data_IF_285006753718
#
_entry.id   IF_285006753718
#
_cell.length_a   1.000
_cell.length_b   1.000
_cell.length_c   1.000
_cell.angle_alpha   90.00
_cell.angle_beta   90.00
_cell.angle_gamma   90.00
#
_symmetry.space_group_name_H-M   'P 1'
#
loop_
_entity.id
_entity.type
_entity.pdbx_description
1 polymer ?
#
# COMPACT_ATOMS: atom_id res chain seq x y z
N UNK A 1 45.18 17.86 31.94
CA UNK A 1 45.05 17.07 31.61
C UNK A 1 43.98 16.57 32.07
N UNK A 2 43.21 15.68 31.15
CA UNK A 2 41.48 14.95 31.43
C UNK A 2 40.40 15.53 31.35
N UNK A 3 39.82 15.61 29.73
CA UNK A 3 38.28 14.77 29.43
C UNK A 3 37.54 16.13 29.28
N UNK A 4 38.10 17.12 28.19
CA UNK A 4 37.50 17.21 27.02
C UNK A 4 37.14 15.65 26.44
N UNK A 5 35.85 15.43 25.68
CA UNK A 5 35.34 14.32 25.04
C UNK A 5 34.27 13.52 26.52
N UNK A 6 33.25 13.13 25.53
CA UNK A 6 32.14 12.49 25.91
C UNK A 6 31.10 13.31 26.54
N UNK A 7 30.69 14.56 25.70
CA UNK A 7 29.60 15.14 25.09
C UNK A 7 29.37 13.90 23.93
N UNK A 8 29.08 12.91 24.58
CA UNK A 8 28.73 12.09 22.96
C UNK A 8 27.50 12.10 22.41
N UNK A 9 27.41 12.90 21.53
CA UNK A 9 26.57 13.49 20.26
C UNK A 9 25.88 11.43 20.38
N UNK A 10 24.96 11.19 21.10
CA UNK A 10 23.86 10.41 20.18
C UNK A 10 22.83 11.54 20.20
N UNK A 11 22.94 12.47 19.08
CA UNK A 11 22.12 12.65 17.60
C UNK A 11 21.86 11.42 17.51
N UNK A 12 21.33 10.82 17.86
CA UNK A 12 20.36 9.29 17.22
C UNK A 12 19.87 10.58 16.11
N UNK A 13 19.98 10.60 14.98
CA UNK A 13 19.61 10.54 13.41
C UNK A 13 18.52 9.71 13.35
N UNK A 14 16.86 10.24 13.44
CA UNK A 14 16.14 8.83 13.72
C UNK A 14 15.95 9.02 12.39
N UNK A 15 16.33 8.58 11.84
CA UNK A 15 15.96 7.86 10.44
C UNK A 15 15.15 7.31 9.99
N UNK A 16 14.06 8.19 9.91
CA UNK A 16 12.59 7.56 9.44
C UNK A 16 13.19 6.64 7.88
N UNK A 17 13.14 4.89 8.30
CA UNK A 17 13.02 4.20 6.81
C UNK A 17 11.08 4.22 6.13
N UNK A 18 11.54 4.49 4.48
CA UNK A 18 10.58 4.51 3.93
C UNK A 18 9.99 3.48 2.96
N UNK A 19 8.90 2.18 2.78
CA UNK A 19 8.88 1.11 1.96
C UNK A 19 8.20 1.47 1.81
N UNK A 20 8.08 1.00 -0.23
CA UNK A 20 6.88 1.04 -0.69
C UNK A 20 7.25 -0.24 -1.74
N UNK A 21 5.51 -1.01 -1.23
CA UNK A 21 5.47 -2.11 -2.44
C UNK A 21 3.88 -1.89 -3.05
N UNK A 22 4.36 -2.42 -4.57
CA UNK A 22 2.25 -2.64 -5.05
C UNK A 22 1.90 -4.01 -4.10
N UNK A 23 0.69 -3.74 -3.96
CA UNK A 23 -0.33 -4.24 -3.42
C UNK A 23 -0.59 -5.71 -4.27
N UNK A 24 -0.15 -6.77 -3.55
CA UNK A 24 0.01 -8.42 -3.55
C UNK A 24 -1.08 -8.84 -3.10
N UNK A 25 -1.51 -9.83 -3.67
CA UNK A 25 -2.53 -11.15 -3.14
C UNK A 25 -1.21 -11.59 -2.25
N UNK A 26 -1.59 -12.88 -1.24
CA UNK A 26 -1.16 -13.52 -0.34
C UNK A 26 0.06 -14.41 -0.93
N UNK A 27 0.03 -15.09 -2.69
CA UNK A 27 0.94 -15.58 -3.00
C UNK A 27 2.11 -14.34 -3.92
N UNK A 28 1.96 -12.94 -3.74
CA UNK A 28 2.92 -12.32 -4.13
C UNK A 28 2.48 -11.75 -5.42
N UNK A 29 1.87 -11.89 -6.00
CA UNK A 29 1.17 -11.94 -7.30
C UNK A 29 0.47 -10.08 -7.18
N UNK A 30 0.94 -9.43 -8.18
CA UNK A 30 0.39 -8.11 -8.35
C UNK A 30 -0.80 -7.96 -8.70
N UNK A 31 -1.76 -7.18 -7.85
CA UNK A 31 -2.99 -6.96 -8.53
C UNK A 31 -3.85 -5.56 -8.54
N UNK A 32 -4.64 -5.50 -9.27
CA UNK A 32 -5.91 -3.96 -9.48
C UNK A 32 -6.90 -4.86 -8.67
N UNK A 33 -7.76 -3.10 -8.38
CA UNK A 33 -8.38 -3.72 -7.59
C UNK A 33 -9.12 -2.84 -8.25
N UNK A 34 -11.00 -3.64 -8.63
CA UNK A 34 -11.62 -2.79 -9.77
C UNK A 34 -12.65 -1.41 -8.77
N UNK A 35 -12.65 -0.60 -9.76
CA UNK A 35 -13.57 1.18 -9.08
C UNK A 35 -14.85 0.66 -9.12
N UNK A 36 -15.81 0.50 -8.00
CA UNK A 36 -17.27 0.00 -7.93
C UNK A 36 -17.87 1.21 -8.88
N UNK A 37 -18.67 0.40 -9.80
CA UNK A 37 -19.59 0.98 -10.73
C UNK A 37 -18.91 2.54 -11.51
N UNK A 38 -17.59 2.30 -12.16
CA UNK A 38 -16.93 3.27 -12.86
C UNK A 38 -17.40 2.41 -14.10
N UNK A 39 -17.47 3.23 -14.70
CA UNK A 39 -17.18 2.67 -16.20
C UNK A 39 -16.00 2.89 -17.32
N UNK A 40 -15.56 2.28 -17.82
CA UNK A 40 -14.89 2.47 -18.92
C UNK A 40 -15.13 3.81 -19.88
N UNK A 41 -13.89 4.19 -20.53
CA UNK A 41 -13.98 5.76 -20.94
C UNK A 41 -15.51 6.89 -20.47
N UNK A 42 -14.87 6.84 -18.96
CA UNK A 42 -15.85 7.84 -18.05
C UNK A 42 -14.20 8.04 -17.09
N UNK A 43 -14.55 9.17 -16.21
CA UNK A 43 -14.24 9.98 -15.18
C UNK A 43 -14.84 9.13 -14.05
N UNK A 44 -14.07 8.35 -13.20
CA UNK A 44 -14.72 7.65 -12.13
C UNK A 44 -15.40 8.97 -10.95
N UNK A 45 -16.30 8.83 -10.55
CA UNK A 45 -16.35 10.01 -9.39
C UNK A 45 -15.60 9.81 -7.80
N UNK A 46 -15.22 10.79 -7.90
CA UNK A 46 -13.97 11.44 -7.19
C UNK A 46 -14.71 11.09 -5.58
N UNK A 47 -15.87 10.75 -5.41
CA UNK A 47 -16.33 10.45 -3.54
C UNK A 47 -16.21 9.04 -3.48
N UNK A 48 -16.29 8.44 -4.54
CA UNK A 48 -16.01 6.54 -4.93
C UNK A 48 -14.30 6.39 -4.53
N UNK A 49 -14.02 7.31 -5.39
CA UNK A 49 -12.26 6.90 -4.90
C UNK A 49 -11.95 7.52 -3.97
N UNK A 50 -12.18 8.31 -3.68
CA UNK A 50 -11.71 8.96 -1.67
C UNK A 50 -12.91 7.65 -0.99
N UNK A 51 -13.70 7.36 -1.22
CA UNK A 51 -13.73 5.73 -0.37
C UNK A 51 -13.44 4.55 -0.63
N UNK A 52 -12.87 4.29 -1.63
CA UNK A 52 -11.99 3.17 -1.83
C UNK A 52 -10.64 3.41 -1.00
N UNK A 53 -10.04 4.44 -1.22
CA UNK A 53 -8.53 4.50 -0.41
C UNK A 53 -8.87 4.63 0.79
N UNK A 54 -9.77 5.52 1.34
CA UNK A 54 -10.35 5.36 3.17
C UNK A 54 -10.55 4.29 3.64
N UNK A 55 -11.58 3.24 2.75
CA UNK A 55 -12.09 1.67 3.46
C UNK A 55 -10.20 0.77 3.35
N UNK A 56 -9.58 0.99 2.32
CA UNK A 56 -8.49 0.61 2.49
C UNK A 56 -7.51 1.04 3.47
N UNK A 57 -7.50 2.19 3.83
CA UNK A 57 -6.55 2.75 4.58
C UNK A 57 -7.10 2.68 6.33
N UNK A 58 -8.49 2.68 6.85
CA UNK A 58 -9.50 2.56 8.12
C UNK A 58 -9.08 1.41 8.88
N UNK A 59 -8.25 0.62 8.81
CA UNK A 59 -7.74 -0.64 9.49
C UNK A 59 -6.51 0.14 10.31
N UNK A 60 -5.70 1.12 9.04
CA UNK A 60 -4.59 1.34 9.60
C UNK A 60 -4.81 3.14 10.49
N UNK A 61 -5.72 3.71 10.45
CA UNK A 61 -6.12 4.77 10.81
C UNK A 61 -6.14 5.01 12.35
N UNK A 62 -6.11 3.67 12.97
CA UNK A 62 -6.36 3.77 14.56
C UNK A 62 -4.60 2.83 15.10
N UNK A 63 -4.13 3.75 15.62
CA UNK A 63 -2.77 3.69 16.12
C UNK A 63 -2.63 1.69 16.46
N UNK A 64 -3.80 0.94 17.28
CA UNK A 64 -3.85 0.09 17.81
C UNK A 64 -3.75 -1.22 17.10
N UNK A 65 -4.17 -0.59 15.31
CA UNK A 65 -4.25 -2.10 14.52
C UNK A 65 -2.90 -3.03 14.08
N UNK A 66 -1.95 -2.05 13.56
CA UNK A 66 -0.40 -2.09 13.22
C UNK A 66 0.34 -2.87 14.66
N UNK A 67 -0.12 -2.79 15.66
CA UNK A 67 0.81 -2.96 17.11
C UNK A 67 0.12 -4.16 17.70
N UNK A 68 -0.93 -4.77 17.15
CA UNK A 68 -1.62 -5.82 17.38
C UNK A 68 -2.16 -7.22 16.71
N UNK A 69 -1.37 -7.05 14.97
CA UNK A 69 -1.13 -7.93 14.32
C UNK A 69 0.63 -7.67 13.70
N UNK A 70 1.48 -6.69 14.31
CA UNK A 70 2.83 -7.07 13.61
C UNK A 70 3.31 -6.85 15.30
N UNK A 71 2.73 -7.72 16.33
CA UNK A 71 3.98 -7.78 17.62
C UNK A 71 5.59 -8.35 17.35
N UNK A 72 6.06 -8.73 16.09
CA UNK A 72 6.97 -9.59 16.13
C UNK A 72 7.70 -7.85 15.29
N UNK A 73 7.13 -6.82 15.08
CA UNK A 73 7.85 -5.76 14.81
C UNK A 73 7.34 -4.55 15.39
N UNK A 74 8.84 -3.79 15.96
CA UNK A 74 8.28 -2.83 16.89
C UNK A 74 7.77 -0.95 16.19
N UNK A 75 6.69 -1.53 16.53
CA UNK A 75 5.54 -0.55 15.72
C UNK A 75 5.18 0.34 16.77
N UNK A 76 5.41 0.27 17.96
CA UNK A 76 5.14 0.88 19.14
C UNK A 76 5.50 2.45 18.92
N UNK A 77 6.47 2.50 18.26
CA UNK A 77 7.72 3.71 18.38
C UNK A 77 6.75 4.72 16.94
N UNK A 78 5.53 5.86 17.60
CA UNK A 78 4.60 6.47 17.26
C UNK A 78 4.99 6.90 16.11
N UNK A 79 5.41 6.46 14.76
CA UNK A 79 5.03 6.81 13.52
C UNK A 79 5.28 6.06 11.99
N UNK A 80 4.24 4.88 12.40
CA UNK A 80 3.86 3.97 10.96
C UNK A 80 2.72 4.58 10.24
N UNK A 81 3.65 5.11 9.60
CA UNK A 81 1.95 6.16 8.59
C UNK A 81 1.52 4.70 7.71
N UNK A 82 1.22 4.55 7.11
CA UNK A 82 0.32 3.94 6.04
C UNK A 82 -0.40 4.25 5.16
N UNK A 83 0.12 4.67 3.50
CA UNK A 83 -0.30 5.79 2.77
C UNK A 83 -0.60 4.59 1.43
N UNK A 84 -1.66 4.50 1.31
CA UNK A 84 -2.55 3.92 -0.41
C UNK A 84 -2.56 4.80 -0.90
N UNK A 85 -2.68 5.11 -2.47
CA UNK A 85 -2.55 5.37 -3.57
C UNK A 85 -1.81 4.53 -4.82
N UNK A 86 -2.35 4.89 -5.95
CA UNK A 86 -1.83 4.35 -7.04
C UNK A 86 -2.67 4.89 -8.42
N UNK A 87 -1.33 4.57 -9.71
CA UNK A 87 -2.72 4.76 -10.86
C UNK A 87 -3.62 4.28 -10.93
N UNK A 88 -4.89 4.65 -12.18
CA UNK A 88 -6.17 4.42 -12.40
C UNK A 88 -6.05 4.29 -13.50
N UNK A 89 -6.92 3.40 -13.94
CA UNK A 89 -7.37 3.39 -15.59
C UNK A 89 -7.77 2.27 -16.15
N UNK A 90 -8.86 2.13 -17.17
CA UNK A 90 -9.55 1.85 -18.25
C UNK A 90 -8.39 0.28 -18.28
N UNK A 91 -9.35 -0.92 -18.06
CA UNK A 91 -8.84 -2.21 -18.40
C UNK A 91 -9.23 -3.01 -18.92
N UNK A 92 -8.86 -4.16 -19.63
CA UNK A 92 -9.44 -5.36 -20.14
C UNK A 92 -8.73 -6.82 -19.89
N UNK A 93 -9.72 -7.58 -19.00
CA UNK A 93 -8.77 -8.98 -18.70
C UNK A 93 -8.58 -9.62 -20.36
N UNK A 94 -8.00 -10.50 -20.06
CA UNK A 94 -7.55 -11.96 -21.47
C UNK A 94 -9.12 -12.07 -21.98
N UNK A 95 -10.17 -12.46 -20.93
CA UNK A 95 -11.34 -12.89 -21.18
C UNK A 95 -12.07 -11.39 -21.99
N UNK A 96 -11.70 -10.36 -22.66
CA UNK A 96 -12.45 -9.51 -22.92
C UNK A 96 -13.11 -8.83 -21.87
N UNK A 97 -13.06 -8.57 -20.30
CA UNK A 97 -13.91 -7.93 -19.52
C UNK A 97 -13.36 -6.70 -19.25
N UNK A 98 -14.12 -5.45 -19.90
CA UNK A 98 -13.48 -4.05 -19.28
C UNK A 98 -13.67 -3.35 -18.01
N UNK A 99 -13.16 -2.94 -17.59
CA UNK A 99 -13.16 -2.49 -16.32
C UNK A 99 -12.23 -1.07 -16.02
N UNK A 100 -12.78 -0.34 -14.49
CA UNK A 100 -11.47 0.90 -14.18
C UNK A 100 -10.79 0.25 -13.33
N UNK A 101 -9.40 -0.08 -13.43
CA UNK A 101 -8.88 -0.35 -12.23
C UNK A 101 -7.94 0.20 -11.45
N UNK A 102 -7.88 0.31 -10.13
CA UNK A 102 -6.59 0.66 -9.34
C UNK A 102 -5.48 0.14 -9.31
N UNK A 103 -4.08 0.50 -9.43
CA UNK A 103 -3.11 -0.35 -8.81
C UNK A 103 -2.34 -0.03 -7.39
N UNK A 104 -3.24 -0.46 -6.38
CA UNK A 104 -2.94 0.02 -5.44
C UNK A 104 -1.02 0.15 -5.03
N UNK A 105 -0.73 1.22 -4.38
CA UNK A 105 0.59 1.06 -4.20
C UNK A 105 0.55 1.47 -2.13
N UNK A 106 1.21 0.66 -1.12
CA UNK A 106 1.09 0.71 -0.01
C UNK A 106 2.51 1.27 0.37
N UNK A 107 2.66 2.42 1.12
CA UNK A 107 4.04 2.67 1.52
C UNK A 107 4.17 3.06 3.36
N UNK A 108 5.01 2.07 3.57
CA UNK A 108 5.12 2.10 5.23
C UNK A 108 6.71 2.91 5.53
N UNK A 109 6.28 3.90 6.42
CA UNK A 109 7.20 5.11 7.10
C UNK A 109 7.12 4.68 7.99
N UNK A 110 8.87 3.95 9.47
CA UNK A 110 8.88 3.61 10.45
C UNK A 110 9.97 4.24 10.43
N UNK A 111 10.55 4.07 12.27
CA UNK A 111 11.82 4.14 12.46
C UNK A 111 12.86 3.20 12.80
N UNK A 112 12.36 1.97 12.71
CA UNK A 112 13.04 0.79 12.60
C UNK A 112 13.92 0.80 11.19
N UNK A 113 14.62 -0.13 11.11
CA UNK A 113 16.06 -0.97 10.23
C UNK A 113 15.19 -0.84 8.72
N UNK A 114 15.82 -0.49 7.61
CA UNK A 114 15.46 -0.37 6.67
C UNK A 114 14.69 -2.26 6.13
N UNK A 115 15.28 -3.19 6.60
CA UNK A 115 14.73 -4.85 6.43
C UNK A 115 13.25 -5.06 7.56
N UNK A 116 13.57 -4.26 8.51
CA UNK A 116 12.51 -4.18 9.52
C UNK A 116 11.15 -3.52 8.78
N UNK A 117 11.25 -2.15 8.27
CA UNK A 117 10.40 -1.56 7.34
C UNK A 117 9.65 -2.63 6.25
N UNK A 118 11.01 -3.11 5.58
CA UNK A 118 10.35 -4.11 4.33
C UNK A 118 9.42 -5.54 4.79
N UNK A 119 10.20 -6.11 5.93
CA UNK A 119 9.09 -6.66 5.94
C UNK A 119 7.99 -6.39 6.85
N UNK A 120 7.75 -5.89 7.82
CA UNK A 120 6.63 -5.09 7.95
C UNK A 120 5.50 -4.35 6.81
N UNK A 121 6.27 -4.05 5.95
CA UNK A 121 5.27 -3.86 4.62
C UNK A 121 4.68 -4.79 3.78
N UNK A 122 5.67 -5.29 3.79
CA UNK A 122 4.65 -6.46 3.26
C UNK A 122 3.39 -7.51 3.95
N UNK A 123 3.53 -7.62 5.50
CA UNK A 123 2.40 -7.93 5.83
C UNK A 123 1.33 -7.11 6.25
N UNK A 124 1.61 -5.63 5.82
CA UNK A 124 0.64 -4.38 5.78
C UNK A 124 0.06 -4.48 4.57
N UNK A 125 0.35 -4.86 3.46
CA UNK A 125 -0.14 -4.80 2.39
C UNK A 125 -0.50 -6.03 2.01
N UNK A 126 -0.19 -7.18 2.21
CA UNK A 126 -1.05 -8.00 3.04
C UNK A 126 -2.58 -8.23 3.37
N UNK A 127 -2.43 -7.34 4.35
CA UNK A 127 -3.91 -6.87 4.99
C UNK A 127 -4.68 -5.85 4.28
N UNK A 128 -3.83 -4.86 3.42
CA UNK A 128 -4.69 -4.13 2.73
C UNK A 128 -5.38 -5.30 2.12
N UNK A 129 -5.07 -6.10 1.11
CA UNK A 129 -5.18 -7.10 0.43
C UNK A 129 -6.67 -7.59 0.76
N UNK A 130 -6.22 -8.39 1.74
CA UNK A 130 -7.81 -8.73 2.66
C UNK A 130 -8.91 -8.09 3.00
N UNK A 131 -8.14 -6.55 3.20
CA UNK A 131 -9.44 -5.41 3.51
C UNK A 131 -10.32 -4.91 2.21
N UNK A 132 -9.83 -5.22 1.28
CA UNK A 132 -10.06 -5.03 -0.41
C UNK A 132 -11.24 -5.63 -0.31
N UNK A 133 -11.14 -7.19 -0.14
CA UNK A 133 -12.27 -7.97 -0.35
C UNK A 133 -12.51 -8.24 0.76
N UNK A 134 -12.90 -7.70 1.84
CA UNK A 134 -13.95 -7.58 2.68
C UNK A 134 -14.89 -6.87 2.35
N UNK A 135 -14.11 -5.47 1.67
CA UNK A 135 -14.56 -4.35 1.45
C UNK A 135 -15.71 -4.54 0.28
N UNK A 136 -15.54 -5.75 -0.27
CA UNK A 136 -16.47 -6.39 -1.66
C UNK A 136 -16.03 -6.19 -3.00
N UNK A 137 -14.17 -5.35 -2.88
CA UNK A 137 -13.53 -5.32 -4.42
C UNK A 137 -13.30 -5.87 -4.87
N UNK A 138 -13.40 -5.94 -6.40
CA UNK A 138 -13.03 -7.05 -6.99
C UNK A 138 -11.47 -6.90 -7.13
N UNK A 139 -10.82 -7.81 -6.83
CA UNK A 139 -9.21 -8.08 -7.40
C UNK A 139 -8.99 -8.86 -8.59
N UNK A 140 -8.36 -8.49 -9.90
CA UNK A 140 -7.99 -8.69 -10.99
C UNK A 140 -6.31 -9.24 -10.67
N UNK A 141 -5.34 -9.88 -10.93
CA UNK A 141 -4.11 -10.36 -10.73
C UNK A 141 -3.67 -9.15 -12.63
N UNK A 142 -2.01 -8.83 -12.28
CA UNK A 142 -1.89 -8.00 -13.59
C UNK A 142 -1.63 -8.95 -14.65
N UNK A 143 -1.44 -10.28 -13.97
CA UNK A 143 -1.00 -11.26 -15.62
C UNK A 143 -2.63 -11.76 -16.31
N UNK A 144 -3.61 -11.35 -15.76
CA UNK A 144 -4.84 -12.29 -16.27
C UNK A 144 -5.25 -10.64 -17.30
N UNK A 145 -4.75 -9.62 -16.86
CA UNK A 145 -5.22 -8.49 -17.86
C UNK A 145 -4.05 -8.15 -19.27
N UNK A 146 -4.80 -7.75 -20.42
CA UNK A 146 -4.31 -7.22 -21.61
C UNK A 146 -3.46 -6.44 -21.59
N UNK A 147 -2.12 -6.61 -22.02
CA UNK A 147 -1.16 -6.02 -22.56
C UNK A 147 -1.56 -4.39 -23.33
N UNK A 148 -2.21 -3.02 -23.12
CA UNK A 148 -1.92 -2.34 -23.60
C UNK A 148 -1.16 -2.46 -24.66
N UNK A 149 -1.70 -2.77 -25.60
CA UNK A 149 -1.54 -2.16 -27.28
C UNK A 149 -1.01 -0.47 -27.09
N UNK A 150 0.43 -0.36 -26.64
CA UNK A 150 0.78 1.30 -26.61
C UNK A 150 0.20 1.63 -28.29
N UNK A 151 -0.08 2.60 -28.12
CA UNK A 151 -0.70 3.54 -29.94
C UNK A 151 0.86 3.93 -29.96
N UNK A 152 1.33 3.34 -30.76
CA UNK A 152 2.42 3.54 -32.19
C UNK A 152 2.21 5.02 -32.12
N UNK A 153 3.36 5.54 -31.35
CA UNK A 153 3.84 6.99 -31.29
C UNK A 153 4.46 7.14 -33.18
#
# INVERSE_FOLDING_TARGET
>A
MRLLLWLFLWVFAACSHTAISPLSDPQGNLVVLEVPKARPGKEPDSKVLEKVFSDLAKPFETRAWPLQHFQEFDLSSDHAEVLVAGPMGDLETLSGRSFVGILPLVALRSNQSAESTENALRSVAAEIHRQALRSGLRSVRVDDLKEEKKPKA
#
